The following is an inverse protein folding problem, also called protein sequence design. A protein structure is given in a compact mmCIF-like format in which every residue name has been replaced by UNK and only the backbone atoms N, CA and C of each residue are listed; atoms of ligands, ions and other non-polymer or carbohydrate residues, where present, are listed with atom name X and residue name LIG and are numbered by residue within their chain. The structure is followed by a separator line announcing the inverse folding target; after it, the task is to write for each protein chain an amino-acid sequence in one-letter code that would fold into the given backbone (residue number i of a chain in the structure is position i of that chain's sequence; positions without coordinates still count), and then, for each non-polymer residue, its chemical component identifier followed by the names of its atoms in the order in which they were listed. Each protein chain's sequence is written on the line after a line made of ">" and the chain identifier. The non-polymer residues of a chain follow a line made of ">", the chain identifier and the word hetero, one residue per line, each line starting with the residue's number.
data_IF_750694958725
#
_entry.id   IF_750694958725
#
_cell.length_a   1.000
_cell.length_b   1.000
_cell.length_c   1.000
_cell.angle_alpha   90.00
_cell.angle_beta   90.00
_cell.angle_gamma   90.00
#
_symmetry.space_group_name_H-M   'P 1'
#
loop_
_entity.id
_entity.type
_entity.pdbx_description
1 polymer ?
#
# COMPACT_ATOMS: atom_id res chain seq x y z
N UNK A 1 14.48 11.37 9.45
CA UNK A 1 13.18 10.15 9.41
C UNK A 1 12.01 10.76 9.32
N UNK A 2 11.20 10.45 8.34
CA UNK A 2 10.32 10.63 7.99
C UNK A 2 9.19 9.45 7.53
N UNK A 3 8.22 9.46 8.41
CA UNK A 3 6.72 8.44 8.39
C UNK A 3 5.48 9.55 7.67
N UNK A 4 4.92 8.91 6.53
CA UNK A 4 3.60 9.21 5.91
C UNK A 4 2.67 7.71 5.90
N UNK A 5 1.41 7.95 6.42
CA UNK A 5 0.40 7.05 6.44
C UNK A 5 -0.81 7.68 5.72
N UNK A 6 -0.88 6.27 4.81
CA UNK A 6 -1.63 6.42 3.87
C UNK A 6 -3.47 5.96 3.78
N UNK A 7 -4.01 6.41 4.28
CA UNK A 7 -5.41 5.66 4.71
C UNK A 7 -6.44 6.21 3.46
N UNK A 8 -7.49 5.06 3.69
CA UNK A 8 -8.99 5.52 2.76
C UNK A 8 -7.67 5.50 1.29
N UNK A 9 -7.14 4.72 1.12
CA UNK A 9 -6.68 5.13 -0.80
C UNK A 9 -7.98 4.55 -1.52
N UNK A 10 -8.51 5.41 -2.80
CA UNK A 10 -9.31 4.91 -3.86
C UNK A 10 -8.48 5.03 -4.87
N UNK A 11 -8.99 4.24 -6.09
CA UNK A 11 -8.39 4.33 -6.88
C UNK A 11 -10.07 4.64 -7.99
N UNK A 12 -9.40 5.24 -9.69
CA UNK A 12 -10.84 4.90 -10.31
C UNK A 12 -10.15 5.19 -11.81
N UNK A 13 -10.76 4.57 -12.62
CA UNK A 13 -10.55 4.54 -14.25
C UNK A 13 -11.22 5.78 -14.77
N UNK A 14 -12.39 6.40 -14.10
CA UNK A 14 -13.24 7.08 -14.78
C UNK A 14 -13.26 8.29 -14.06
N UNK A 15 -13.95 9.44 -14.68
CA UNK A 15 -13.83 10.86 -14.01
C UNK A 15 -13.36 11.22 -13.33
N UNK A 16 -11.94 11.44 -14.49
CA UNK A 16 -10.46 11.61 -13.64
C UNK A 16 -10.37 13.05 -12.85
N UNK A 17 -11.40 14.08 -13.13
CA UNK A 17 -11.40 15.50 -12.43
C UNK A 17 -10.83 15.44 -11.26
N UNK A 18 -9.82 16.15 -10.70
CA UNK A 18 -9.75 16.61 -9.54
C UNK A 18 -10.81 17.26 -9.12
N UNK A 19 -11.17 18.05 -9.46
CA UNK A 19 -12.37 18.54 -9.59
C UNK A 19 -13.91 17.81 -9.04
N UNK A 20 -13.69 16.38 -9.71
CA UNK A 20 -14.80 15.65 -8.86
C UNK A 20 -14.76 15.21 -7.83
N UNK A 21 -15.65 14.90 -6.61
CA UNK A 21 -14.80 15.01 -5.28
C UNK A 21 -14.59 13.26 -5.12
N UNK A 22 -14.71 12.81 -3.62
CA UNK A 22 -14.17 11.65 -3.54
C UNK A 22 -15.05 10.42 -4.17
N UNK A 23 -14.81 9.98 -5.19
CA UNK A 23 -15.76 8.51 -5.67
C UNK A 23 -14.57 7.31 -5.76
N UNK A 24 -14.59 6.78 -6.54
CA UNK A 24 -13.97 5.29 -6.32
C UNK A 24 -13.80 3.98 -5.85
N UNK A 25 -13.11 2.84 -5.93
CA UNK A 25 -12.97 1.89 -5.27
C UNK A 25 -12.11 1.49 -4.30
N UNK A 26 -12.01 1.29 -2.98
CA UNK A 26 -11.10 0.85 -2.20
C UNK A 26 -9.68 0.30 -3.29
N UNK A 27 -8.70 0.99 -2.85
CA UNK A 27 -7.22 0.22 -3.02
C UNK A 27 -6.95 -1.12 -2.80
N UNK A 28 -6.93 -0.65 -1.22
CA UNK A 28 -6.63 -1.95 -0.19
C UNK A 28 -7.65 -2.74 0.33
N UNK A 29 -7.47 -4.10 1.01
CA UNK A 29 -8.76 -4.41 1.81
C UNK A 29 -8.79 -3.30 2.72
N UNK A 30 -10.43 -3.13 3.52
CA UNK A 30 -10.55 -3.44 4.84
C UNK A 30 -9.58 -3.17 6.07
N UNK A 31 -9.83 -1.93 6.83
CA UNK A 31 -8.74 -2.00 7.89
C UNK A 31 -7.20 -2.10 7.53
N UNK A 32 -6.56 -1.90 6.41
CA UNK A 32 -4.96 -1.48 5.83
C UNK A 32 -4.80 -0.27 5.45
N UNK A 33 -3.54 0.08 5.57
CA UNK A 33 -3.43 1.12 5.48
C UNK A 33 -1.99 1.45 4.80
N UNK A 34 -1.71 2.02 3.80
CA UNK A 34 0.10 1.90 3.61
C UNK A 34 0.58 2.77 3.93
N UNK A 35 2.00 2.53 4.58
CA UNK A 35 2.76 2.89 5.80
C UNK A 35 4.40 3.31 4.75
N UNK A 36 4.61 4.52 4.81
CA UNK A 36 6.02 4.65 4.02
C UNK A 36 7.33 5.18 5.28
N UNK A 37 8.09 4.62 4.94
CA UNK A 37 9.25 4.92 6.19
C UNK A 37 10.60 5.16 5.40
N UNK A 38 10.81 6.62 5.53
CA UNK A 38 12.07 7.28 5.07
C UNK A 38 12.93 7.40 6.05
N UNK A 39 13.70 7.12 5.65
CA UNK A 39 15.50 7.24 6.63
C UNK A 39 16.45 7.41 5.48
N UNK A 40 17.63 8.54 5.77
CA UNK A 40 18.58 8.80 4.98
C UNK A 40 19.98 8.05 5.16
N UNK A 41 19.74 6.55 6.57
CA UNK A 41 20.68 6.03 6.85
C UNK A 41 19.94 4.67 7.65
N UNK A 42 20.54 3.86 8.41
CA UNK A 42 19.91 3.27 9.24
C UNK A 42 18.99 3.57 10.40
N UNK A 43 17.56 2.83 10.28
CA UNK A 43 16.54 2.79 11.32
C UNK A 43 16.89 2.90 12.79
N UNK A 44 16.54 3.94 13.19
CA UNK A 44 16.67 4.34 14.77
C UNK A 44 16.09 2.79 15.35
N UNK A 45 16.87 2.67 16.56
CA UNK A 45 16.10 1.49 17.50
C UNK A 45 14.95 1.56 17.69
N UNK A 46 14.43 2.62 18.25
CA UNK A 46 13.37 2.86 18.69
C UNK A 46 12.21 2.68 17.70
N UNK A 47 12.39 2.35 16.51
CA UNK A 47 11.64 2.12 15.27
C UNK A 47 11.30 0.81 15.25
N UNK A 48 12.76 0.08 14.91
CA UNK A 48 12.87 -1.44 14.93
C UNK A 48 11.96 -2.35 15.88
N UNK A 49 12.58 -1.82 17.12
CA UNK A 49 11.41 -2.40 18.28
C UNK A 49 10.19 -2.63 18.04
N UNK A 50 9.61 -1.01 18.01
CA UNK A 50 8.44 -1.00 17.56
C UNK A 50 7.38 -1.36 16.61
N UNK A 51 8.35 -1.63 15.19
CA UNK A 51 8.12 -2.62 14.15
C UNK A 51 8.01 -3.74 14.54
N UNK A 52 9.45 -4.54 14.71
CA UNK A 52 8.93 -5.97 15.71
C UNK A 52 8.14 -6.41 16.70
N UNK A 53 7.53 -5.55 17.32
CA UNK A 53 6.98 -5.88 18.27
C UNK A 53 5.17 -5.58 17.55
N UNK A 54 4.88 -5.10 16.45
CA UNK A 54 4.16 -5.22 15.77
C UNK A 54 4.22 -5.97 15.09
N UNK A 55 4.93 -6.78 14.55
CA UNK A 55 5.32 -7.71 13.35
C UNK A 55 4.71 -6.94 12.39
N UNK A 56 5.41 -5.41 12.37
CA UNK A 56 5.39 -5.06 10.58
C UNK A 56 6.73 -4.94 9.91
N UNK A 57 6.42 -5.45 8.50
CA UNK A 57 7.93 -6.18 8.02
C UNK A 57 7.47 -5.13 6.52
N UNK A 58 8.70 -4.32 6.02
CA UNK A 58 8.68 -4.55 4.92
C UNK A 58 8.31 -4.91 3.69
N UNK A 59 7.59 -4.11 2.67
CA UNK A 59 6.54 -4.87 1.47
C UNK A 59 6.52 -4.17 0.21
N UNK A 60 6.94 -4.68 -0.47
CA UNK A 60 7.09 -3.50 -1.62
C UNK A 60 5.70 -3.65 -2.18
N UNK A 61 5.16 -2.60 -2.54
CA UNK A 61 3.74 -2.07 -2.66
C UNK A 61 3.97 -0.82 -4.08
N UNK A 62 2.84 -0.70 -4.89
CA UNK A 62 2.72 0.11 -5.63
C UNK A 62 1.05 0.50 -6.14
N UNK A 63 0.87 1.78 -5.43
CA UNK A 63 -0.57 2.41 -5.44
C UNK A 63 -0.80 2.04 -7.23
N UNK A 64 -0.31 2.82 -8.20
CA UNK A 64 -0.18 2.53 -9.38
C UNK A 64 -0.06 0.98 -9.61
N UNK A 65 0.68 0.65 -9.45
CA UNK A 65 0.51 -1.14 -9.82
C UNK A 65 -0.76 -2.20 -10.07
N UNK A 66 -1.03 -2.21 -8.03
CA UNK A 66 -1.95 -2.65 -7.61
C UNK A 66 -3.24 -1.81 -8.36
N UNK A 67 -3.72 -0.73 -8.43
CA UNK A 67 -5.07 -0.12 -9.07
C UNK A 67 -4.90 -0.92 -10.44
N UNK A 68 -4.00 -0.41 -10.99
CA UNK A 68 -3.71 -1.23 -12.63
C UNK A 68 -3.97 -2.72 -12.44
N UNK A 69 -3.58 -3.45 -11.66
CA UNK A 69 -3.76 -5.53 -11.51
C UNK A 69 -5.61 -5.15 -11.25
N UNK A 70 -5.80 -4.26 -10.12
CA UNK A 70 -7.86 -4.40 -9.66
C UNK A 70 -8.51 -3.89 -11.15
N UNK A 71 -7.95 -2.84 -11.79
CA UNK A 71 -8.96 -3.11 -12.88
C UNK A 71 -8.63 -3.72 -14.27
N UNK A 72 -7.63 -4.42 -14.45
CA UNK A 72 -7.37 -5.19 -15.40
C UNK A 72 -7.85 -6.93 -14.67
N UNK A 73 -8.29 -7.14 -15.69
CA UNK A 73 -8.12 -8.89 -14.78
C UNK A 73 -7.06 -10.44 -15.49
N UNK A 74 -6.15 -9.33 -14.83
CA UNK A 74 -4.72 -10.12 -15.03
C UNK A 74 -4.53 -11.18 -14.48
N UNK A 75 -5.30 -12.36 -14.81
CA UNK A 75 -5.05 -13.71 -14.70
C UNK A 75 -3.27 -14.36 -14.82
N UNK A 76 -2.83 -13.38 -14.89
CA UNK A 76 -1.47 -13.91 -15.08
C UNK A 76 -0.86 -14.07 -13.78
N UNK A 77 0.49 -15.19 -14.17
CA UNK A 77 0.85 -15.80 -12.59
C UNK A 77 0.10 -15.58 -10.98
N UNK A 78 -0.94 -16.35 -10.87
CA UNK A 78 -1.56 -16.93 -9.50
C UNK A 78 -0.31 -18.87 -9.72
N UNK A 79 0.39 -18.53 -9.16
CA UNK A 79 1.17 -19.92 -8.90
C UNK A 79 2.68 -19.61 -8.25
N UNK A 80 2.93 -18.61 -7.52
CA UNK A 80 3.81 -18.56 -6.33
C UNK A 80 3.59 -17.66 -5.21
N UNK A 81 1.98 -17.23 -4.72
CA UNK A 81 1.76 -16.59 -3.21
C UNK A 81 1.03 -17.88 -2.50
N UNK A 82 1.53 -18.84 -2.33
CA UNK A 82 1.14 -19.72 -0.39
C UNK A 82 2.31 -19.05 0.00
N UNK A 83 2.59 -18.88 1.14
CA UNK A 83 3.63 -17.77 2.07
C UNK A 83 3.59 -16.68 1.42
N UNK A 84 3.22 -15.47 1.48
CA UNK A 84 3.54 -14.09 2.27
C UNK A 84 2.48 -13.99 3.09
N UNK A 85 2.09 -14.07 4.60
CA UNK A 85 1.60 -13.39 6.05
C UNK A 85 2.26 -12.49 5.81
#
# INVERSE_FOLDING_TARGET
>A
MRITIDYDVAYRTKNLSLLAGKDGKNLLPDNHVIMEIKVLGAYPLWLVEILDRHHVFPKSFSKYGVAYKKTTDYKGVIRHVRSVI
#
